data_IF_934414045944
#
_entry.id   IF_934414045944
#
_cell.length_a   1.000
_cell.length_b   1.000
_cell.length_c   1.000
_cell.angle_alpha   90.00
_cell.angle_beta   90.00
_cell.angle_gamma   90.00
#
_symmetry.space_group_name_H-M   'P 1'
#
loop_
_entity.id
_entity.type
_entity.pdbx_description
1 polymer ?
#
# COMPACT_ATOMS: atom_id res chain seq x y z
N UNK A 1 -18.24 5.69 10.49
CA UNK A 1 -17.08 6.43 10.48
C UNK A 1 -16.08 4.97 9.64
N UNK A 2 -15.20 5.44 9.00
CA UNK A 2 -14.15 4.69 8.33
C UNK A 2 -15.08 3.33 7.42
N UNK A 3 -15.31 4.39 6.45
CA UNK A 3 -16.41 3.18 5.70
C UNK A 3 -15.45 2.81 4.59
N UNK A 4 -14.47 3.17 4.12
CA UNK A 4 -13.50 2.75 3.34
C UNK A 4 -12.08 3.19 3.57
N UNK A 5 -11.13 1.95 3.78
CA UNK A 5 -9.71 2.07 4.49
C UNK A 5 -8.69 1.67 3.34
N UNK A 6 -7.68 2.56 3.39
CA UNK A 6 -6.49 1.77 2.26
C UNK A 6 -5.48 1.11 3.21
N UNK A 7 -4.62 0.08 2.97
CA UNK A 7 -3.86 -0.21 3.49
C UNK A 7 -2.34 -0.57 2.25
N UNK A 8 -1.66 0.29 2.75
CA UNK A 8 -0.09 0.36 1.58
C UNK A 8 0.56 -0.95 1.83
N UNK A 9 0.96 -1.76 1.00
CA UNK A 9 2.03 -3.07 0.93
C UNK A 9 2.99 -2.81 0.07
N UNK A 10 4.00 -2.89 0.84
CA UNK A 10 5.69 -3.29 0.13
C UNK A 10 6.12 -4.44 0.02
N UNK A 11 5.60 -5.62 0.82
CA UNK A 11 5.73 -6.68 0.98
C UNK A 11 6.77 -6.74 2.54
N UNK A 12 7.34 -5.75 3.29
CA UNK A 12 8.06 -5.55 4.21
C UNK A 12 7.02 -6.22 5.61
N UNK A 13 7.78 -6.83 6.56
CA UNK A 13 7.11 -7.02 8.08
C UNK A 13 6.53 -5.75 8.58
N UNK A 14 6.74 -4.80 8.40
CA UNK A 14 5.86 -3.49 8.80
C UNK A 14 4.42 -3.78 8.01
N UNK A 15 4.34 -3.54 6.72
CA UNK A 15 2.95 -3.35 6.16
C UNK A 15 2.53 -4.58 6.24
N UNK A 16 2.83 -5.49 6.63
CA UNK A 16 2.27 -6.39 7.73
C UNK A 16 1.76 -6.63 8.55
N UNK A 17 2.42 -5.53 9.54
CA UNK A 17 2.03 -5.34 10.66
C UNK A 17 0.59 -4.02 10.43
N UNK A 18 1.01 -3.68 9.08
CA UNK A 18 -0.23 -2.48 9.30
C UNK A 18 -1.53 -3.38 8.66
N UNK A 19 -1.42 -4.48 8.09
CA UNK A 19 -2.26 -4.91 7.15
C UNK A 19 -3.34 -5.76 8.61
N UNK A 20 -2.64 -6.46 9.94
CA UNK A 20 -3.49 -6.92 11.02
C UNK A 20 -4.04 -5.33 11.73
N UNK A 21 -3.49 -4.34 11.66
CA UNK A 21 -4.41 -3.18 12.08
C UNK A 21 -5.03 -2.78 11.49
N UNK A 22 -5.04 -2.22 9.98
CA UNK A 22 -6.05 -2.38 9.00
C UNK A 22 -7.50 -3.29 8.94
N UNK A 23 -7.17 -4.61 9.09
CA UNK A 23 -8.47 -5.60 9.17
C UNK A 23 -8.77 -5.76 10.21
N UNK A 24 -8.18 -5.43 11.48
CA UNK A 24 -9.08 -5.06 12.69
C UNK A 24 -9.99 -3.97 12.60
N UNK A 25 -9.44 -3.01 12.27
CA UNK A 25 -10.19 -1.71 11.88
C UNK A 25 -11.67 -1.99 11.55
N UNK A 26 -10.41 -2.51 9.87
CA UNK A 26 -12.15 -2.59 8.86
C UNK A 26 -13.31 -4.12 9.20
N UNK A 27 -13.24 -4.63 10.01
CA UNK A 27 -13.66 -5.88 10.47
C UNK A 27 -14.64 -5.09 11.78
N UNK A 28 -13.64 -4.27 12.65
CA UNK A 28 -14.97 -3.44 13.27
C UNK A 28 -16.01 -2.67 13.04
N UNK A 29 -15.92 -1.86 11.70
CA UNK A 29 -16.54 -1.48 11.37
C UNK A 29 -17.10 -1.14 10.20
N UNK A 30 -16.72 -2.59 9.40
CA UNK A 30 -17.45 -3.24 8.41
C UNK A 30 -17.42 -2.42 7.48
N UNK A 31 -15.43 -2.11 6.89
CA UNK A 31 -15.11 -1.30 5.72
C UNK A 31 -14.96 -2.18 4.72
N UNK A 32 -14.88 -1.41 3.65
CA UNK A 32 -14.23 -1.47 2.91
C UNK A 32 -12.85 -1.52 2.70
N UNK A 33 -11.59 -3.04 2.71
CA UNK A 33 -10.68 -2.92 2.74
C UNK A 33 -9.38 -2.41 1.14
N UNK A 34 -8.78 -1.60 1.18
CA UNK A 34 -8.19 -1.67 0.02
C UNK A 34 -6.33 -1.87 0.14
N UNK A 35 -6.27 -3.13 -0.70
CA UNK A 35 -4.74 -2.99 -0.79
C UNK A 35 -4.07 -2.43 -1.78
N UNK A 36 -2.96 -1.75 -1.52
CA UNK A 36 -2.77 -0.97 -2.31
C UNK A 36 -0.91 -1.35 -2.74
N UNK A 37 -0.49 -1.58 -3.25
CA UNK A 37 1.05 -1.66 -3.74
C UNK A 37 1.51 -0.69 -4.83
N UNK A 38 2.41 -0.16 -4.80
CA UNK A 38 2.90 0.40 -5.82
C UNK A 38 4.39 0.37 -6.40
N UNK A 39 4.98 0.67 -7.89
CA UNK A 39 6.66 -0.23 -8.20
C UNK A 39 6.69 1.27 -8.87
N UNK A 40 7.86 1.41 -9.05
CA UNK A 40 8.10 2.94 -9.57
C UNK A 40 8.41 2.80 -11.04
N UNK A 41 7.83 3.80 -11.54
CA UNK A 41 8.05 4.27 -13.30
C UNK A 41 9.97 3.72 -13.87
N UNK A 42 9.66 2.69 -14.77
CA UNK A 42 10.47 2.38 -15.54
C UNK A 42 10.97 3.63 -17.05
N UNK A 43 10.37 4.50 -16.60
CA UNK A 43 10.59 5.65 -17.87
C UNK A 43 11.95 6.03 -18.86
N UNK A 44 13.02 5.81 -18.47
CA UNK A 44 13.92 5.45 -18.95
C UNK A 44 14.06 4.43 -20.16
N UNK A 45 13.58 3.56 -19.76
CA UNK A 45 13.48 2.73 -20.79
C UNK A 45 12.25 2.38 -21.74
N UNK A 46 11.50 3.02 -21.86
CA UNK A 46 10.27 3.08 -22.59
C UNK A 46 10.73 2.75 -23.90
N UNK A 47 9.55 1.78 -24.59
CA UNK A 47 9.50 1.44 -26.19
C UNK A 47 10.95 -0.03 -25.95
N UNK A 48 11.63 0.01 -25.45
CA UNK A 48 12.82 -0.93 -25.35
C UNK A 48 11.70 -2.31 -24.66
N UNK A 49 12.68 -3.69 -24.91
CA UNK A 49 12.66 -4.65 -24.69
C UNK A 49 12.78 -5.03 -22.87
N UNK A 50 13.71 -4.21 -22.46
CA UNK A 50 13.97 -4.48 -21.03
C UNK A 50 13.30 -3.43 -20.20
N UNK A 51 12.72 -2.52 -20.90
CA UNK A 51 11.73 -2.06 -20.29
C UNK A 51 10.27 -2.66 -19.89
N UNK A 52 9.88 -3.57 -20.69
CA UNK A 52 8.89 -4.29 -21.06
C UNK A 52 8.75 -5.78 -20.11
N UNK A 53 10.00 -6.14 -20.03
CA UNK A 53 10.69 -7.09 -19.33
C UNK A 53 10.91 -6.88 -17.86
N UNK A 54 10.96 -5.69 -17.11
CA UNK A 54 11.04 -5.21 -16.20
C UNK A 54 9.72 -4.43 -15.58
N UNK A 55 8.86 -3.91 -16.09
CA UNK A 55 7.62 -3.99 -16.15
C UNK A 55 6.40 -4.85 -15.78
N UNK A 56 7.51 -5.98 -16.17
CA UNK A 56 6.84 -7.14 -15.96
C UNK A 56 7.24 -8.14 -15.11
N UNK A 57 8.34 -8.06 -14.67
CA UNK A 57 8.95 -8.58 -12.84
C UNK A 57 8.37 -7.72 -11.95
N UNK A 58 8.05 -6.63 -12.03
CA UNK A 58 7.68 -5.57 -11.39
C UNK A 58 6.23 -6.03 -11.17
N UNK A 59 5.07 -6.35 -11.89
CA UNK A 59 3.86 -6.61 -12.20
C UNK A 59 3.68 -8.01 -10.98
N UNK A 60 4.65 -8.79 -11.73
CA UNK A 60 4.56 -10.49 -10.98
C UNK A 60 4.90 -9.91 -9.39
N UNK A 61 5.92 -9.40 -8.67
CA UNK A 61 6.61 -9.47 -7.55
C UNK A 61 5.19 -8.26 -6.96
N UNK A 62 4.68 -7.36 -7.30
CA UNK A 62 3.26 -6.48 -7.10
C UNK A 62 2.26 -7.35 -6.51
N UNK A 63 1.84 -8.28 -7.60
CA UNK A 63 1.01 -9.68 -7.40
C UNK A 63 1.39 -10.66 -6.11
N UNK A 64 2.85 -10.92 -6.24
CA UNK A 64 3.06 -11.94 -5.07
C UNK A 64 2.60 -11.18 -4.12
N UNK A 65 3.00 -10.01 -3.64
CA UNK A 65 2.99 -9.25 -2.44
C UNK A 65 1.65 -8.97 -1.81
N UNK A 66 0.40 -8.55 -3.05
CA UNK A 66 -0.96 -8.78 -2.75
C UNK A 66 -1.15 -10.12 -2.32
N UNK A 67 -0.70 -11.06 -3.13
CA UNK A 67 -1.33 -12.90 -2.83
C UNK A 67 -0.75 -12.76 -1.40
N UNK A 68 0.79 -12.18 -1.13
CA UNK A 68 0.89 -12.40 0.11
C UNK A 68 -0.23 -11.89 1.50
N UNK A 69 -0.72 -10.45 0.60
CA UNK A 69 -1.34 -10.32 2.09
C UNK A 69 -2.66 -10.22 2.18
N UNK A 70 -3.33 -11.06 0.78
CA UNK A 70 -4.51 -11.91 1.19
C UNK A 70 -4.60 -13.23 1.58
N UNK A 71 -3.49 -14.07 2.09
CA UNK A 71 -3.07 -14.89 2.45
C UNK A 71 -3.08 -14.89 3.99
N UNK A 72 -1.83 -13.64 4.46
CA UNK A 72 -2.12 -13.39 5.90
C UNK A 72 -3.62 -13.08 6.35
N UNK A 73 -4.68 -12.10 5.47
CA UNK A 73 -6.00 -11.80 6.28
C UNK A 73 -7.05 -13.18 5.91
N UNK A 74 -6.86 -13.99 5.06
CA UNK A 74 -7.42 -15.66 5.01
C UNK A 74 -8.63 -15.34 4.97
N UNK A 75 -9.50 -15.92 5.27
CA UNK A 75 -11.27 -15.68 5.51
C UNK A 75 -11.65 -14.31 6.33
N UNK A 76 -12.44 -13.69 5.63
CA UNK A 76 -13.04 -12.46 5.91
C UNK A 76 -14.62 -12.36 5.54
N UNK A 77 -14.99 -11.45 6.40
CA UNK A 77 -16.52 -11.26 5.66
C UNK A 77 -16.01 -9.65 5.38
N UNK A 78 -15.00 -8.89 4.93
CA UNK A 78 -15.00 -7.55 5.05
C UNK A 78 -14.91 -7.58 3.17
N UNK A 79 -15.01 -6.69 2.56
CA UNK A 79 -14.76 -6.48 1.25
C UNK A 79 -13.53 -5.61 1.02
N UNK A 80 -12.51 -6.69 0.04
CA UNK A 80 -11.07 -6.52 -0.14
C UNK A 80 -11.09 -6.11 -1.62
N UNK A 81 -10.34 -5.00 -1.81
CA UNK A 81 -9.93 -4.68 -3.37
C UNK A 81 -8.63 -4.15 -3.04
N UNK A 82 -8.38 -4.27 -4.65
CA UNK A 82 -6.47 -4.12 -4.69
C UNK A 82 -6.33 -3.02 -5.78
N UNK A 83 -5.06 -2.43 -5.60
CA UNK A 83 -4.90 -1.18 -6.36
C UNK A 83 -2.97 -1.99 -6.39
N UNK A 84 -2.67 -2.24 -7.81
CA UNK A 84 -1.30 -2.40 -8.19
C UNK A 84 -0.95 -1.33 -9.32
N UNK A 85 -0.38 -0.03 -8.80
CA UNK A 85 0.15 1.32 -9.52
C UNK A 85 1.34 0.94 -10.01
N UNK A 86 1.63 1.73 -11.10
CA UNK A 86 3.31 1.78 -11.38
C UNK A 86 2.88 3.65 -11.54
N UNK A 87 3.83 4.43 -10.49
CA UNK A 87 3.99 5.20 -9.86
C UNK A 87 4.93 5.27 -8.26
N UNK A 88 5.59 6.52 -7.81
CA UNK A 88 6.17 6.60 -7.02
C UNK A 88 5.15 6.25 -5.64
N UNK A 89 5.64 5.29 -4.47
CA UNK A 89 4.72 5.01 -3.58
C UNK A 89 3.75 5.95 -2.56
N UNK A 90 4.78 7.34 -2.47
CA UNK A 90 3.66 8.10 -1.80
C UNK A 90 2.40 8.43 -2.41
N UNK A 91 2.83 9.02 -3.68
CA UNK A 91 1.80 9.23 -5.20
C UNK A 91 0.70 8.23 -5.33
N UNK A 92 1.03 7.20 -4.98
CA UNK A 92 0.11 6.35 -5.45
C UNK A 92 -0.66 5.96 -4.03
N UNK A 93 -0.54 5.95 -3.41
CA UNK A 93 -1.11 6.02 -1.80
C UNK A 93 -2.07 6.96 -1.76
N UNK A 94 -1.85 8.55 -1.83
CA UNK A 94 -2.51 9.79 -2.08
C UNK A 94 -3.65 9.91 -3.18
N UNK A 95 -3.12 9.59 -4.51
CA UNK A 95 -4.06 9.03 -5.32
C UNK A 95 -5.43 8.27 -5.17
N UNK A 96 -5.05 7.06 -4.84
CA UNK A 96 -5.46 5.62 -4.32
C UNK A 96 -7.08 6.40 -3.18
N UNK A 97 -6.41 7.10 -1.97
CA UNK A 97 -7.08 7.48 -0.97
C UNK A 97 -8.19 8.83 -1.79
N UNK A 98 -7.94 9.33 -2.53
CA UNK A 98 -8.40 10.68 -3.07
C UNK A 98 -9.21 10.09 -3.86
N UNK A 99 -8.91 8.85 -5.09
CA UNK A 99 -10.37 8.41 -6.28
C UNK A 99 -11.21 7.65 -5.12
N UNK A 100 -10.77 6.80 -4.77
CA UNK A 100 -11.39 5.71 -3.67
C UNK A 100 -11.89 6.20 -2.30
N UNK A 101 -12.37 7.76 -2.16
CA UNK A 101 -13.09 8.37 -1.38
C UNK A 101 -12.49 8.12 -0.15
N UNK A 102 -11.37 7.39 0.08
CA UNK A 102 -11.00 6.61 1.12
C UNK A 102 -10.90 7.70 2.66
N UNK A 103 -11.10 6.48 3.93
CA UNK A 103 -11.49 7.45 5.27
C UNK A 103 -10.52 7.32 6.28
N UNK A 104 -9.49 6.15 5.91
CA UNK A 104 -8.14 5.74 6.58
C UNK A 104 -7.55 5.27 5.60
N UNK A 105 -6.37 5.93 5.83
CA UNK A 105 -4.81 5.30 5.32
C UNK A 105 -4.08 4.70 6.70
N UNK A 106 -3.83 3.16 6.37
CA UNK A 106 -2.83 2.17 7.66
C UNK A 106 -1.62 2.07 6.85
N UNK A 107 -0.37 2.47 7.64
CA UNK A 107 0.81 2.12 6.92
C UNK A 107 1.97 1.84 7.67
N UNK A 108 2.66 1.34 7.44
CA UNK A 108 4.35 0.83 8.39
C UNK A 108 4.66 2.40 8.37
N UNK A 109 5.18 2.29 9.32
CA UNK A 109 6.40 3.10 9.67
C UNK A 109 7.78 4.08 8.93
N UNK A 110 7.91 2.39 8.29
CA UNK A 110 8.89 2.49 7.21
C UNK A 110 8.69 1.33 6.62
N UNK A 111 9.57 1.38 5.12
CA UNK A 111 8.99 0.40 4.29
C UNK A 111 10.90 -0.48 3.86
N UNK A 112 10.35 -1.62 2.81
CA UNK A 112 11.33 -1.48 1.95
C UNK A 112 12.75 -0.83 2.08
N UNK A 113 13.95 -0.97 2.02
CA UNK A 113 14.94 -0.08 1.73
C UNK A 113 15.12 0.88 2.88
N UNK A 114 14.39 1.43 3.77
CA UNK A 114 14.59 2.53 4.53
C UNK A 114 16.00 2.48 5.53
N UNK A 115 15.96 3.17 6.15
CA UNK A 115 17.54 3.43 6.80
C UNK A 115 17.25 3.20 7.99
N UNK A 116 18.59 2.15 8.64
CA UNK A 116 17.95 2.02 10.15
C UNK A 116 18.24 2.67 11.33
N UNK A 117 17.31 2.69 12.21
CA UNK A 117 17.13 3.99 12.72
C UNK A 117 16.33 4.92 12.81
N UNK A 118 16.16 4.95 11.75
CA UNK A 118 14.70 5.87 11.43
C UNK A 118 13.53 5.59 11.91
N UNK A 119 12.44 6.68 12.57
CA UNK A 119 11.61 6.40 13.27
C UNK A 119 10.41 6.26 11.97
N UNK A 120 10.88 7.44 10.92
CA UNK A 120 9.64 7.58 10.04
C UNK A 120 10.55 7.21 8.85
N UNK A 121 9.97 6.53 7.45
CA UNK A 121 10.69 6.56 6.07
C UNK A 121 10.07 7.85 5.54
N UNK A 122 10.46 7.67 4.13
CA UNK A 122 10.23 8.85 3.26
C UNK A 122 8.64 8.61 2.72
N UNK A 123 8.19 7.92 2.57
CA UNK A 123 6.68 7.38 1.96
C UNK A 123 5.71 8.16 3.50
N UNK A 124 6.22 7.30 4.49
CA UNK A 124 5.03 7.63 5.65
C UNK A 124 4.65 8.67 6.08
N UNK A 125 6.30 9.83 6.15
CA UNK A 125 6.55 11.23 6.05
C UNK A 125 5.45 12.04 5.07
N UNK A 126 5.93 11.70 3.45
CA UNK A 126 5.09 12.60 2.93
C UNK A 126 3.64 12.34 2.69
N UNK A 127 2.84 10.84 2.98
CA UNK A 127 1.61 10.62 3.12
C UNK A 127 1.34 11.05 3.94
N UNK A 128 1.79 11.30 5.49
CA UNK A 128 1.48 11.76 6.75
C UNK A 128 0.99 13.66 6.09
N UNK A 129 1.86 14.59 5.53
CA UNK A 129 1.76 15.88 5.26
C UNK A 129 0.17 15.52 3.90
N UNK A 130 0.31 14.89 3.15
CA UNK A 130 -0.09 15.11 2.15
C UNK A 130 -2.01 14.62 1.69
N UNK A 131 -2.27 13.77 2.95
CA UNK A 131 -3.18 12.70 2.91
C UNK A 131 -5.00 13.44 3.06
N UNK A 132 -5.81 13.44 2.46
CA UNK A 132 -6.90 13.41 2.35
C UNK A 132 -7.57 13.74 3.55
N UNK A 133 -6.92 12.35 4.22
CA UNK A 133 -8.03 11.96 5.32
C UNK A 133 -6.80 11.15 6.47
N UNK A 134 -7.38 10.83 7.78
CA UNK A 134 -6.56 10.03 8.53
C UNK A 134 -5.30 9.44 8.04
N UNK A 135 -4.48 9.30 9.07
CA UNK A 135 -3.06 8.07 8.76
C UNK A 135 -3.02 7.45 9.79
N UNK A 136 -2.88 6.00 9.86
CA UNK A 136 -2.53 5.68 10.97
C UNK A 136 -0.83 4.96 10.71
N UNK A 137 -0.09 5.46 11.52
CA UNK A 137 1.08 4.67 10.92
C UNK A 137 1.47 4.02 12.35
N UNK A 138 2.30 2.56 11.74
CA UNK A 138 2.46 1.93 12.31
C UNK A 138 3.45 1.70 12.19
N UNK A 139 4.52 0.98 14.03
CA UNK A 139 5.69 1.04 14.35
C UNK A 139 6.01 -0.54 14.21
#
# INVERSE_FOLDING_TARGET
>A
MYASVIVAMDGSEQSLLALDHARAIAECFRSKLILVHAFPHTSDLRDSIEYNHLVELRIKRGEEIIEMARKQLGRTSIAVEEDLLESPAAEAILSAAAIRNSDLIVMGSRGMGSLKGMVFGSVSTKVSHYAPCPVMVVR
#
